data_IF_756096597925
#
_entry.id   IF_756096597925
#
_cell.length_a   1.000
_cell.length_b   1.000
_cell.length_c   1.000
_cell.angle_alpha   90.00
_cell.angle_beta   90.00
_cell.angle_gamma   90.00
#
_symmetry.space_group_name_H-M   'P 1'
#
loop_
_entity.id
_entity.type
_entity.pdbx_description
1 polymer ?
#
# COMPACT_ATOMS: atom_id res chain seq x y z
N UNK A 1 -4.79 3.50 25.10
CA UNK A 1 -3.50 4.53 25.50
C UNK A 1 -2.63 2.52 26.08
N UNK A 2 -1.99 1.98 24.98
CA UNK A 2 -1.50 0.91 24.96
C UNK A 2 -0.52 0.71 26.16
N UNK A 3 -0.02 1.96 27.27
CA UNK A 3 0.38 2.12 28.11
C UNK A 3 0.20 2.39 29.41
N UNK A 4 -1.41 2.05 29.46
CA UNK A 4 -2.53 2.24 30.53
C UNK A 4 -1.98 0.71 31.41
N UNK A 5 -2.09 0.57 32.55
CA UNK A 5 -1.81 -0.77 32.74
C UNK A 5 -2.79 -1.59 32.63
N UNK A 6 -3.85 -1.64 32.26
CA UNK A 6 -4.85 -2.64 32.07
C UNK A 6 -5.34 -2.83 30.62
N UNK A 7 -4.07 -2.47 29.81
CA UNK A 7 -4.08 -2.55 28.28
C UNK A 7 -2.88 -3.86 27.92
N UNK A 8 -2.30 -3.50 28.91
CA UNK A 8 -0.46 -4.82 28.18
C UNK A 8 0.43 -3.34 27.44
N UNK A 9 1.45 -3.95 27.89
CA UNK A 9 2.40 -2.71 27.05
C UNK A 9 3.35 -1.52 27.71
N UNK A 10 3.24 -1.59 29.51
CA UNK A 10 3.86 -0.31 30.78
C UNK A 10 5.14 -0.21 29.86
N UNK A 11 5.92 -1.41 29.41
CA UNK A 11 7.45 -1.03 29.42
C UNK A 11 7.70 -1.04 27.79
N UNK A 12 6.64 -0.84 26.79
CA UNK A 12 7.12 -0.68 25.37
C UNK A 12 7.50 0.66 25.27
N UNK A 13 8.93 0.70 24.76
CA UNK A 13 9.44 1.77 24.36
C UNK A 13 9.75 2.30 22.87
N UNK A 14 9.10 1.19 22.15
CA UNK A 14 9.29 1.30 20.44
C UNK A 14 7.98 2.18 19.62
N UNK A 15 7.83 2.99 18.95
CA UNK A 15 6.76 2.69 18.23
C UNK A 15 6.79 1.92 17.48
N UNK A 16 5.16 1.82 17.14
CA UNK A 16 4.71 0.25 16.29
C UNK A 16 5.35 0.62 14.97
N UNK A 17 6.30 0.40 14.43
CA UNK A 17 6.65 0.18 13.01
C UNK A 17 6.45 -1.18 12.24
N UNK A 18 5.97 -1.22 11.24
CA UNK A 18 5.39 -1.90 10.31
C UNK A 18 6.51 -1.89 9.51
N UNK A 19 6.10 -3.05 8.52
CA UNK A 19 7.42 -3.61 7.67
C UNK A 19 6.38 -3.42 6.51
N UNK A 20 7.38 -3.10 5.59
CA UNK A 20 6.11 -3.58 3.62
C UNK A 20 7.44 -4.84 3.27
N UNK A 21 6.52 -5.56 2.66
CA UNK A 21 7.42 -7.06 1.99
C UNK A 21 6.95 -6.48 0.56
N UNK A 22 7.61 -5.73 -0.84
CA UNK A 22 7.37 -5.70 -2.29
C UNK A 22 6.70 -6.83 -2.75
N UNK A 23 5.60 -6.54 -3.79
CA UNK A 23 5.56 -8.08 -4.86
C UNK A 23 6.80 -7.87 -5.50
N UNK A 24 6.94 -9.02 -6.02
CA UNK A 24 7.90 -9.64 -7.40
C UNK A 24 7.51 -8.05 -8.15
N UNK A 25 8.59 -7.70 -9.03
CA UNK A 25 8.34 -6.97 -10.14
C UNK A 25 7.86 -7.62 -11.42
N UNK A 26 8.67 -9.08 -11.71
CA UNK A 26 8.42 -9.69 -12.87
C UNK A 26 7.94 -10.85 -12.59
N UNK A 27 7.05 -11.80 -12.93
CA UNK A 27 6.99 -13.08 -13.13
C UNK A 27 8.42 -14.45 -12.80
N UNK A 28 9.49 -13.93 -13.99
CA UNK A 28 10.52 -14.20 -13.06
C UNK A 28 11.14 -14.21 -11.86
N UNK A 29 10.83 -12.66 -11.37
CA UNK A 29 11.70 -13.01 -10.14
C UNK A 29 10.40 -13.29 -8.64
N UNK A 30 9.27 -13.71 -9.03
CA UNK A 30 8.22 -14.48 -8.47
C UNK A 30 9.12 -15.80 -8.55
N UNK A 31 9.14 -16.39 -9.73
CA UNK A 31 9.32 -17.74 -9.68
C UNK A 31 10.36 -18.17 -8.90
N UNK A 32 11.83 -17.28 -8.92
CA UNK A 32 12.79 -17.30 -7.88
C UNK A 32 12.64 -17.14 -6.77
N UNK A 33 11.93 -16.37 -5.91
CA UNK A 33 11.89 -16.06 -4.97
C UNK A 33 11.27 -16.92 -4.44
N UNK A 34 9.74 -17.33 -4.65
CA UNK A 34 8.69 -18.14 -4.20
C UNK A 34 7.52 -17.60 -4.11
N UNK A 35 7.75 -16.52 -4.42
CA UNK A 35 6.21 -15.70 -4.20
C UNK A 35 4.72 -16.19 -4.29
N UNK A 36 3.95 -16.59 -3.44
CA UNK A 36 2.71 -17.15 -3.68
C UNK A 36 1.78 -15.65 -4.47
N UNK A 37 2.17 -14.72 -4.72
CA UNK A 37 1.31 -13.15 -5.03
C UNK A 37 1.72 -13.18 -5.90
N UNK A 38 0.86 -12.64 -7.11
CA UNK A 38 0.95 -12.26 -8.64
C UNK A 38 2.36 -11.17 -8.44
N UNK A 39 3.27 -11.18 -9.11
CA UNK A 39 4.15 -9.85 -9.57
C UNK A 39 3.71 -8.88 -10.07
N UNK A 40 3.92 -7.42 -9.79
CA UNK A 40 3.07 -6.07 -10.08
C UNK A 40 3.29 -6.53 -11.90
N UNK A 41 3.90 -6.45 -12.89
CA UNK A 41 3.36 -6.59 -14.39
C UNK A 41 2.40 -7.52 -14.39
N UNK A 42 1.87 -8.69 -13.82
CA UNK A 42 0.82 -9.34 -13.85
C UNK A 42 -0.55 -8.58 -12.94
N UNK A 43 -0.35 -7.75 -12.00
CA UNK A 43 -1.53 -7.16 -11.72
C UNK A 43 -1.65 -5.58 -12.11
N UNK A 44 -1.19 -5.10 -13.42
CA UNK A 44 -0.82 -3.68 -13.76
C UNK A 44 -0.21 -3.76 -14.89
N UNK A 45 -0.90 -3.41 -15.62
CA UNK A 45 -0.38 -3.26 -17.07
C UNK A 45 0.91 -1.99 -17.46
N UNK A 46 0.79 -0.81 -16.35
CA UNK A 46 1.59 0.12 -16.21
C UNK A 46 1.07 0.68 -15.04
N UNK A 47 2.08 2.42 -14.81
CA UNK A 47 1.62 2.82 -13.93
C UNK A 47 0.21 3.78 -13.92
N UNK A 48 -0.14 4.05 -14.92
CA UNK A 48 -1.33 4.72 -15.40
C UNK A 48 -2.69 3.77 -14.90
N UNK A 49 -2.38 2.95 -15.26
CA UNK A 49 -3.38 1.97 -14.87
C UNK A 49 -3.80 1.66 -13.32
N UNK A 50 -2.33 1.81 -12.65
CA UNK A 50 -2.64 1.78 -11.16
C UNK A 50 -3.24 2.90 -10.84
N UNK A 51 -2.63 3.93 -11.26
CA UNK A 51 -2.81 5.29 -10.69
C UNK A 51 -5.16 5.62 -11.29
N UNK A 52 -5.47 4.81 -12.49
CA UNK A 52 -6.36 5.05 -12.46
C UNK A 52 -7.50 3.64 -11.60
N UNK A 53 -7.09 2.95 -10.92
CA UNK A 53 -7.86 2.49 -10.48
C UNK A 53 -7.52 2.55 -8.83
N UNK A 54 -6.57 3.19 -8.19
CA UNK A 54 -6.37 3.69 -6.73
C UNK A 54 -7.33 4.82 -7.00
N UNK A 55 -7.45 6.10 -7.85
CA UNK A 55 -8.28 7.29 -8.37
C UNK A 55 -10.03 6.65 -7.51
N UNK A 56 -10.22 5.35 -8.84
CA UNK A 56 -11.40 4.84 -8.69
C UNK A 56 -11.99 4.39 -7.49
N UNK A 57 -10.80 3.65 -6.48
CA UNK A 57 -11.29 3.09 -5.29
C UNK A 57 -11.55 4.65 -4.27
N UNK A 58 -9.98 5.51 -4.53
CA UNK A 58 -10.43 6.89 -3.46
C UNK A 58 -11.79 7.44 -3.80
N UNK A 59 -12.30 7.49 -4.76
CA UNK A 59 -13.58 8.29 -5.38
C UNK A 59 -14.63 7.66 -5.03
N UNK A 60 -15.12 6.37 -4.75
CA UNK A 60 -15.69 5.08 -4.24
C UNK A 60 -15.74 5.65 -2.78
N UNK A 61 -13.99 5.61 -1.83
CA UNK A 61 -14.34 6.57 -0.30
C UNK A 61 -14.61 7.67 -0.30
N UNK A 62 -14.78 8.33 -1.49
CA UNK A 62 -15.51 9.73 -0.54
C UNK A 62 -16.92 9.37 -1.02
N UNK A 63 -17.49 9.14 -1.78
CA UNK A 63 -19.02 8.47 -2.08
C UNK A 63 -19.51 7.93 -0.94
N UNK A 64 -18.85 7.02 -0.21
CA UNK A 64 -18.52 6.35 1.22
C UNK A 64 -18.79 6.80 2.80
N UNK A 65 -18.42 8.50 1.77
CA UNK A 65 -17.87 9.49 3.25
C UNK A 65 -16.83 9.01 3.96
N UNK A 66 -15.98 7.73 3.37
CA UNK A 66 -14.82 7.16 4.11
C UNK A 66 -13.45 8.11 3.86
N UNK A 67 -13.68 9.00 3.10
CA UNK A 67 -12.58 9.38 2.67
C UNK A 67 -12.88 11.35 2.52
N UNK A 68 -11.70 11.86 2.44
CA UNK A 68 -12.34 13.73 1.82
C UNK A 68 -12.13 13.54 0.42
N UNK A 69 -12.58 14.99 -0.31
CA UNK A 69 -12.08 14.65 -1.90
C UNK A 69 -11.12 15.63 -1.80
N UNK A 70 -10.32 15.85 -1.09
CA UNK A 70 -8.96 16.38 -1.29
C UNK A 70 -7.99 15.22 -0.76
N UNK A 71 -8.30 14.11 -0.66
CA UNK A 71 -7.44 12.95 -0.34
C UNK A 71 -7.08 12.07 -1.80
N UNK A 72 -8.19 12.51 -2.51
CA UNK A 72 -7.93 11.56 -3.89
C UNK A 72 -6.76 11.95 -4.36
N UNK A 73 -6.01 12.98 -4.81
CA UNK A 73 -5.24 13.50 -5.30
C UNK A 73 -3.93 12.89 -4.47
N UNK A 74 -3.87 13.18 -2.93
CA UNK A 74 -3.17 12.53 -2.30
C UNK A 74 -2.71 11.28 -2.31
N UNK A 75 -3.86 10.18 -2.82
CA UNK A 75 -3.78 8.50 -2.83
C UNK A 75 -2.96 8.52 -4.08
N UNK A 76 -3.32 8.72 -5.75
CA UNK A 76 -2.46 8.68 -6.24
C UNK A 76 -1.36 9.30 -6.58
N UNK A 77 -0.81 10.72 -5.98
CA UNK A 77 0.32 10.54 -5.58
C UNK A 77 1.23 9.51 -5.20
N UNK A 78 0.77 9.23 -3.73
CA UNK A 78 1.55 8.01 -3.26
C UNK A 78 1.08 6.90 -3.93
N UNK A 79 0.29 6.58 -4.62
CA UNK A 79 -0.04 5.47 -5.70
C UNK A 79 1.88 5.18 -6.40
N UNK A 80 2.07 6.40 -7.05
CA UNK A 80 3.44 6.60 -7.53
C UNK A 80 4.39 6.40 -6.93
N UNK A 81 4.42 7.19 -5.41
CA UNK A 81 5.84 6.67 -4.60
C UNK A 81 5.65 5.14 -4.52
N UNK A 82 5.07 4.39 -4.31
CA UNK A 82 4.98 2.94 -3.57
C UNK A 82 5.43 2.32 -5.24
N UNK A 83 5.10 2.79 -6.19
CA UNK A 83 5.21 2.07 -7.76
C UNK A 83 6.99 2.58 -7.90
N UNK A 84 7.49 3.48 -7.63
CA UNK A 84 8.75 3.99 -7.85
C UNK A 84 10.02 3.21 -6.47
N UNK A 85 9.47 2.74 -5.57
CA UNK A 85 9.63 2.26 -4.68
C UNK A 85 10.08 0.66 -4.60
N UNK A 86 9.04 0.29 -5.83
CA UNK A 86 8.79 -1.47 -6.15
C UNK A 86 9.89 -1.12 -7.44
N UNK A 87 9.26 -0.65 -8.74
CA UNK A 87 9.59 -0.71 -9.76
C UNK A 87 10.64 0.11 -10.31
N UNK A 88 10.96 1.45 -9.39
CA UNK A 88 12.18 1.95 -9.92
C UNK A 88 13.49 1.73 -9.81
#
# INVERSE_FOLDING_TARGET
>A
NVRHRDNGGEGQLSDMVGSTIPFARTPEERATSGDPRPSVVERYADLASYQGQVRTAAENFVADRLMLAGDVDRSVANATNLWNLVMG
#
